data_IF_067892104905
#
_entry.id   IF_067892104905
#
_cell.length_a   1.000
_cell.length_b   1.000
_cell.length_c   1.000
_cell.angle_alpha   90.00
_cell.angle_beta   90.00
_cell.angle_gamma   90.00
#
_symmetry.space_group_name_H-M   'P 1'
#
loop_
_entity.id
_entity.type
_entity.pdbx_description
1 polymer ?
#
# COMPACT_ATOMS: atom_id res chain seq x y z
N UNK A 1 -0.41 -30.27 11.75
CA UNK A 1 -0.57 -29.01 10.48
C UNK A 1 0.70 -29.54 9.45
N UNK A 2 0.04 -30.60 9.03
CA UNK A 2 0.91 -31.29 8.18
C UNK A 2 0.23 -31.45 6.69
N UNK A 3 -0.55 -30.90 6.23
CA UNK A 3 -1.48 -30.82 4.92
C UNK A 3 -1.24 -29.95 3.52
N UNK A 4 -0.68 -28.95 4.04
CA UNK A 4 -0.35 -27.80 3.39
C UNK A 4 0.94 -27.71 2.28
N UNK A 5 1.94 -28.35 2.97
CA UNK A 5 3.33 -28.39 2.20
C UNK A 5 3.40 -29.50 0.95
N UNK A 6 2.51 -30.77 1.01
CA UNK A 6 2.39 -31.27 0.30
C UNK A 6 2.14 -31.33 -1.54
N UNK A 7 0.88 -30.28 -1.14
CA UNK A 7 0.17 -29.78 -2.41
C UNK A 7 0.94 -28.90 -2.99
N UNK A 8 1.48 -27.84 -2.49
CA UNK A 8 2.82 -27.27 -2.97
C UNK A 8 4.05 -27.28 -3.53
N UNK A 9 4.03 -28.69 -3.00
CA UNK A 9 5.40 -29.52 -3.39
C UNK A 9 4.55 -30.42 -4.66
N UNK A 10 3.79 -30.96 -4.90
CA UNK A 10 3.19 -31.65 -6.15
C UNK A 10 3.51 -30.62 -7.17
N UNK A 11 2.63 -29.75 -7.28
CA UNK A 11 2.56 -28.44 -8.23
C UNK A 11 3.45 -27.84 -8.38
N UNK A 12 4.94 -27.72 -7.64
CA UNK A 12 6.26 -27.19 -8.20
C UNK A 12 7.17 -28.45 -8.93
N UNK A 13 6.75 -29.48 -7.92
CA UNK A 13 7.37 -30.66 -9.21
C UNK A 13 6.89 -30.69 -10.45
N UNK A 14 5.35 -30.70 -10.94
CA UNK A 14 4.96 -30.77 -11.82
C UNK A 14 4.94 -29.79 -12.97
N UNK A 15 5.18 -28.63 -12.70
CA UNK A 15 5.62 -27.66 -13.28
C UNK A 15 7.39 -27.20 -14.01
N UNK A 16 7.93 -27.91 -12.80
CA UNK A 16 9.37 -28.23 -13.43
C UNK A 16 9.62 -29.63 -14.03
N UNK A 17 9.04 -30.62 -14.12
CA UNK A 17 8.97 -31.75 -15.25
C UNK A 17 7.79 -31.19 -16.36
N UNK A 18 6.62 -30.71 -16.34
CA UNK A 18 5.91 -29.98 -17.41
C UNK A 18 7.36 -28.76 -18.41
N UNK A 19 7.90 -28.62 -17.58
CA UNK A 19 9.02 -26.97 -18.26
C UNK A 19 10.70 -27.70 -18.52
N UNK A 20 10.96 -28.78 -18.02
CA UNK A 20 12.15 -29.72 -18.39
C UNK A 20 11.46 -30.89 -19.45
N UNK A 21 10.40 -31.49 -19.77
CA UNK A 21 9.67 -32.30 -20.62
C UNK A 21 9.31 -30.79 -22.08
N UNK A 22 8.74 -29.83 -21.69
CA UNK A 22 8.51 -28.74 -22.40
C UNK A 22 9.83 -28.14 -23.64
N UNK A 23 10.80 -27.82 -23.00
CA UNK A 23 12.25 -27.68 -23.03
C UNK A 23 12.99 -28.48 -24.13
N UNK A 24 12.63 -29.99 -23.47
CA UNK A 24 13.38 -31.25 -24.00
C UNK A 24 12.93 -31.55 -25.85
N UNK A 25 11.44 -31.49 -25.64
CA UNK A 25 10.66 -31.62 -26.38
C UNK A 25 10.87 -30.05 -27.34
N UNK A 26 11.22 -28.87 -27.25
CA UNK A 26 11.69 -27.57 -27.68
C UNK A 26 12.90 -28.34 -28.53
N UNK A 27 13.52 -28.64 -27.86
CA UNK A 27 15.30 -28.69 -27.81
C UNK A 27 15.43 -30.05 -29.03
N UNK A 28 14.60 -31.36 -28.77
CA UNK A 28 14.23 -32.51 -29.69
C UNK A 28 13.84 -31.84 -31.38
N UNK A 29 12.53 -30.63 -30.75
CA UNK A 29 12.03 -30.10 -32.35
C UNK A 29 12.93 -29.61 -32.69
N UNK A 30 13.74 -28.51 -32.46
CA UNK A 30 14.34 -27.55 -33.04
C UNK A 30 15.48 -28.56 -33.82
N UNK A 31 15.95 -29.65 -32.94
CA UNK A 31 17.35 -30.42 -33.64
C UNK A 31 16.45 -31.39 -34.96
N UNK A 32 14.96 -31.89 -34.66
CA UNK A 32 14.28 -32.06 -35.82
C UNK A 32 13.83 -31.35 -36.54
N UNK A 33 13.70 -29.87 -36.40
CA UNK A 33 13.08 -28.56 -37.80
C UNK A 33 14.26 -28.37 -38.01
N UNK A 34 15.81 -28.18 -37.78
CA UNK A 34 17.33 -28.46 -38.28
C UNK A 34 17.65 -29.74 -39.34
N UNK A 35 17.52 -30.63 -38.87
CA UNK A 35 17.49 -31.91 -39.53
C UNK A 35 16.56 -32.09 -40.63
N UNK A 36 15.48 -31.92 -40.25
CA UNK A 36 14.30 -31.69 -41.22
C UNK A 36 14.44 -30.52 -42.38
N UNK A 37 14.78 -29.23 -41.70
CA UNK A 37 14.82 -28.02 -42.77
C UNK A 37 16.17 -28.39 -43.81
N UNK A 38 17.50 -29.46 -43.21
CA UNK A 38 18.66 -29.64 -43.55
C UNK A 38 18.10 -31.00 -44.73
N UNK A 39 17.34 -31.63 -44.41
CA UNK A 39 16.53 -32.97 -45.44
C UNK A 39 15.89 -32.65 -46.28
N UNK A 40 14.79 -31.39 -46.28
CA UNK A 40 13.50 -31.15 -47.04
C UNK A 40 13.97 -29.92 -47.84
N UNK A 41 15.01 -28.82 -48.07
CA UNK A 41 15.84 -28.19 -48.78
C UNK A 41 15.57 -29.13 -50.34
N UNK A 42 15.99 -30.42 -50.38
CA UNK A 42 15.55 -30.88 -51.63
C UNK A 42 14.61 -31.37 -52.43
N UNK A 43 13.44 -31.09 -51.86
CA UNK A 43 11.82 -31.60 -52.81
C UNK A 43 10.87 -30.21 -52.73
N UNK A 44 10.28 -30.41 -54.03
CA UNK A 44 9.92 -28.71 -54.18
C UNK A 44 8.52 -28.65 -54.07
N UNK A 45 7.69 -30.38 -53.66
CA UNK A 45 6.47 -30.39 -52.64
C UNK A 45 6.38 -29.95 -51.40
N UNK A 46 7.42 -30.12 -50.45
CA UNK A 46 7.58 -29.45 -49.19
C UNK A 46 7.83 -28.19 -49.49
N UNK A 47 8.52 -27.53 -50.03
CA UNK A 47 8.79 -26.01 -50.34
C UNK A 47 7.65 -25.30 -50.58
N UNK A 48 6.44 -25.96 -51.46
CA UNK A 48 5.19 -25.67 -51.68
C UNK A 48 4.46 -25.63 -50.80
N UNK A 49 4.34 -26.74 -49.47
CA UNK A 49 3.52 -26.74 -48.28
C UNK A 49 3.84 -25.51 -47.17
N UNK A 50 5.10 -25.33 -47.42
CA UNK A 50 5.38 -24.37 -46.43
C UNK A 50 5.40 -23.11 -47.25
N UNK A 51 5.42 -22.64 -48.24
CA UNK A 51 4.60 -21.65 -49.16
C UNK A 51 3.39 -21.34 -48.89
N UNK A 52 2.58 -22.36 -48.51
CA UNK A 52 1.11 -22.19 -48.62
C UNK A 52 0.63 -22.35 -46.91
N UNK A 53 0.97 -22.76 -46.14
CA UNK A 53 0.81 -22.30 -44.48
C UNK A 53 1.91 -20.66 -44.74
N UNK A 54 3.15 -20.76 -44.71
CA UNK A 54 3.42 -18.77 -44.64
C UNK A 54 1.68 -18.03 -45.06
N UNK A 55 1.63 -18.38 -46.39
CA UNK A 55 0.54 -17.69 -46.95
C UNK A 55 -0.81 -17.41 -45.82
N UNK A 56 -1.15 -18.84 -45.38
CA UNK A 56 -2.13 -19.00 -44.84
C UNK A 56 -1.65 -18.18 -43.13
N UNK A 57 -1.02 -18.11 -42.53
CA UNK A 57 -0.85 -17.23 -41.44
C UNK A 57 -0.98 -15.62 -41.93
N UNK A 58 0.29 -15.75 -42.95
CA UNK A 58 -0.10 -14.14 -43.54
C UNK A 58 -1.25 -13.54 -43.83
N UNK A 59 -2.51 -14.34 -43.69
CA UNK A 59 -3.82 -14.14 -43.94
C UNK A 59 -4.55 -13.61 -43.39
N UNK A 60 -4.16 -14.86 -41.97
CA UNK A 60 -4.58 -15.05 -40.61
C UNK A 60 -3.91 -13.39 -39.69
N UNK A 61 -3.26 -13.12 -39.66
CA UNK A 61 -2.34 -11.82 -39.52
C UNK A 61 -2.90 -10.60 -39.92
N UNK A 62 -3.54 -10.78 -41.03
CA UNK A 62 -4.12 -9.64 -41.88
C UNK A 62 -5.64 -9.30 -41.25
N UNK A 63 -6.27 -10.79 -41.20
CA UNK A 63 -7.39 -10.57 -40.45
C UNK A 63 -7.19 -10.31 -39.40
N UNK A 64 -6.35 -10.43 -38.06
CA UNK A 64 -6.24 -10.57 -36.77
C UNK A 64 -6.04 -8.84 -36.84
N UNK A 65 -5.40 -8.45 -37.76
CA UNK A 65 -4.95 -7.04 -37.84
C UNK A 65 -6.18 -6.10 -38.52
N UNK A 66 -7.12 -6.38 -39.22
CA UNK A 66 -8.40 -6.34 -39.51
C UNK A 66 -9.04 -5.84 -38.34
N UNK A 67 -9.11 -7.34 -37.76
CA UNK A 67 -10.32 -7.49 -36.00
C UNK A 67 -9.80 -6.02 -35.37
N UNK A 68 -8.64 -6.21 -35.36
CA UNK A 68 -8.39 -4.94 -34.32
C UNK A 68 -8.25 -3.65 -34.39
N UNK A 69 -7.86 -3.35 -35.91
CA UNK A 69 -8.69 -2.26 -36.50
C UNK A 69 -10.22 -1.65 -36.48
N UNK A 70 -11.28 -2.77 -36.72
CA UNK A 70 -12.36 -3.02 -36.66
C UNK A 70 -12.82 -2.68 -34.94
N UNK A 71 -12.42 -3.50 -34.39
CA UNK A 71 -12.55 -2.98 -33.09
C UNK A 71 -13.14 -1.82 -32.63
N UNK A 72 -14.05 -1.68 -31.86
CA UNK A 72 -14.37 -0.18 -31.45
C UNK A 72 -14.10 0.03 -30.59
N UNK A 73 -13.07 1.06 -30.95
CA UNK A 73 -12.33 1.98 -29.84
C UNK A 73 -13.04 2.45 -28.85
N UNK A 74 -12.51 1.91 -27.62
CA UNK A 74 -13.35 1.91 -26.70
C UNK A 74 -13.92 3.17 -26.62
N UNK A 75 -15.28 3.81 -26.90
CA UNK A 75 -15.44 4.93 -26.96
C UNK A 75 -14.77 6.46 -26.34
N UNK A 76 -13.68 6.85 -27.16
CA UNK A 76 -12.83 7.81 -26.63
C UNK A 76 -13.76 9.12 -26.24
N UNK A 77 -14.61 9.05 -25.96
CA UNK A 77 -15.70 9.78 -25.27
C UNK A 77 -15.99 9.31 -23.94
N UNK A 78 -16.09 8.14 -23.85
CA UNK A 78 -16.06 8.13 -22.57
C UNK A 78 -14.63 8.81 -21.85
N UNK A 79 -15.23 10.12 -21.12
CA UNK A 79 -13.81 11.18 -20.28
C UNK A 79 -13.40 10.03 -19.38
N UNK A 80 -12.43 9.39 -19.47
CA UNK A 80 -11.56 8.83 -18.53
C UNK A 80 -11.73 9.56 -17.24
N UNK A 81 -12.37 9.35 -16.21
CA UNK A 81 -12.80 9.77 -15.00
C UNK A 81 -11.09 10.06 -14.39
N UNK A 82 -9.95 9.76 -14.51
CA UNK A 82 -9.16 9.61 -13.99
C UNK A 82 -7.79 10.07 -15.22
N UNK A 83 -6.79 10.59 -14.82
CA UNK A 83 -5.92 11.44 -16.15
C UNK A 83 -5.28 10.12 -16.45
N UNK A 84 -4.53 10.78 -17.60
CA UNK A 84 -4.05 9.62 -18.04
C UNK A 84 -2.31 9.88 -17.55
N UNK A 85 -2.42 7.95 -17.61
CA UNK A 85 -1.09 7.10 -17.04
C UNK A 85 0.48 6.75 -17.83
N UNK A 86 0.84 7.02 -17.73
CA UNK A 86 2.30 6.31 -17.94
C UNK A 86 2.16 4.61 -17.97
N UNK A 87 2.18 4.12 -19.56
CA UNK A 87 1.83 2.14 -18.99
C UNK A 87 3.13 1.90 -19.25
N UNK A 88 3.25 0.82 -18.14
CA UNK A 88 4.34 -0.31 -17.37
C UNK A 88 3.77 -1.45 -17.24
N UNK A 89 4.83 -2.32 -18.06
CA UNK A 89 4.58 -4.06 -18.15
C UNK A 89 4.99 -4.45 -16.59
N UNK A 90 4.42 -5.23 -17.07
CA UNK A 90 4.47 -6.28 -15.55
C UNK A 90 6.17 -6.45 -14.57
N UNK A 91 7.23 -6.31 -15.30
CA UNK A 91 8.48 -6.13 -15.01
C UNK A 91 8.71 -5.03 -14.71
N UNK A 92 8.24 -3.85 -15.02
CA UNK A 92 9.02 -2.47 -14.65
C UNK A 92 7.74 -1.87 -13.99
N UNK A 93 6.34 -2.17 -13.91
CA UNK A 93 5.44 -2.14 -12.70
C UNK A 93 5.41 -2.86 -11.56
N UNK A 94 5.39 -1.56 -10.44
CA UNK A 94 5.26 -2.44 -9.06
C UNK A 94 3.90 -2.07 -7.96
N UNK A 95 3.48 -2.79 -7.43
CA UNK A 95 2.66 -2.40 -6.29
C UNK A 95 3.17 -1.94 -5.18
N UNK A 96 2.60 -0.74 -4.98
CA UNK A 96 3.04 0.26 -3.73
C UNK A 96 1.99 0.41 -3.01
N UNK A 97 2.27 0.72 -1.41
CA UNK A 97 1.52 0.83 -0.23
C UNK A 97 1.61 2.25 -0.02
N UNK A 98 0.71 2.83 0.26
CA UNK A 98 1.07 4.53 0.43
C UNK A 98 -0.07 4.59 1.86
N UNK A 99 0.58 4.48 3.06
CA UNK A 99 -0.56 4.64 4.36
C UNK A 99 -0.53 6.23 4.48
N UNK A 100 -1.66 6.71 5.07
CA UNK A 100 -1.95 8.14 5.22
C UNK A 100 -2.51 8.84 3.63
N UNK A 101 -2.32 7.94 2.73
CA UNK A 101 -2.50 7.90 0.99
C UNK A 101 -3.88 9.02 0.67
N UNK A 102 -4.87 9.52 1.43
CA UNK A 102 -5.49 10.20 1.68
C UNK A 102 -5.21 11.44 2.25
N UNK A 103 -3.96 12.21 2.69
CA UNK A 103 -3.51 13.18 3.62
C UNK A 103 -2.56 13.64 2.48
N UNK A 104 -2.21 14.68 3.08
CA UNK A 104 -1.82 16.24 2.50
C UNK A 104 -0.32 15.33 1.39
N UNK A 105 0.32 14.80 1.95
CA UNK A 105 2.01 14.26 1.40
C UNK A 105 1.72 13.18 1.03
N UNK A 106 0.42 12.61 1.34
CA UNK A 106 0.58 10.78 0.91
C UNK A 106 -0.09 11.08 -0.68
N UNK A 107 -1.66 12.05 -0.88
CA UNK A 107 -1.97 12.38 -2.04
C UNK A 107 -0.92 12.34 -3.49
N UNK A 108 -0.25 13.08 -3.07
CA UNK A 108 0.94 13.87 -3.74
C UNK A 108 2.03 12.81 -4.78
N UNK A 109 2.35 12.11 -3.43
CA UNK A 109 2.95 10.65 -3.58
C UNK A 109 2.47 9.71 -4.28
N UNK A 110 1.35 10.00 -4.52
CA UNK A 110 -0.05 8.68 -4.66
C UNK A 110 -0.47 9.33 -6.33
N UNK A 111 -0.69 10.72 -6.53
CA UNK A 111 -0.38 11.05 -8.19
C UNK A 111 0.94 10.83 -8.96
N UNK A 112 2.02 11.10 -8.13
CA UNK A 112 3.26 11.06 -9.09
C UNK A 112 3.44 9.62 -9.46
N UNK A 113 2.85 8.76 -8.59
CA UNK A 113 3.51 7.27 -8.69
C UNK A 113 2.09 6.28 -9.97
N UNK A 114 0.70 7.10 -9.89
CA UNK A 114 0.04 6.81 -10.55
C UNK A 114 -0.06 7.26 -11.64
N UNK A 115 0.85 8.04 -12.10
CA UNK A 115 1.45 8.86 -13.19
C UNK A 115 2.18 8.53 -14.02
N UNK A 116 3.53 7.60 -13.34
CA UNK A 116 4.20 6.66 -13.54
C UNK A 116 3.80 5.63 -13.93
N UNK A 117 2.19 4.88 -13.51
CA UNK A 117 2.08 3.72 -14.18
C UNK A 117 2.36 2.40 -13.52
N UNK A 118 2.73 2.92 -12.08
CA UNK A 118 2.64 1.81 -10.64
C UNK A 118 1.08 1.84 -10.69
N UNK A 119 0.83 0.67 -9.52
CA UNK A 119 0.04 0.04 -8.79
C UNK A 119 0.04 0.98 -7.33
N UNK A 120 -1.29 1.49 -7.09
CA UNK A 120 -1.30 2.37 -6.00
C UNK A 120 -1.92 2.12 -5.41
N UNK A 121 -2.27 1.56 -4.17
CA UNK A 121 -2.91 1.16 -2.68
C UNK A 121 -2.98 2.19 -1.59
N UNK A 122 -3.65 2.85 -1.71
CA UNK A 122 -4.08 3.90 -0.83
C UNK A 122 -5.00 3.41 0.86
N UNK A 123 -4.06 3.20 1.27
CA UNK A 123 -4.46 2.91 2.88
C UNK A 123 -4.38 4.10 3.79
N UNK A 124 -5.78 4.71 4.17
CA UNK A 124 -6.19 5.69 4.98
C UNK A 124 -7.65 5.34 5.78
N UNK A 125 -7.95 6.04 7.05
CA UNK A 125 -8.86 5.74 7.86
C UNK A 125 -9.42 7.46 8.17
N UNK A 126 -9.09 8.53 6.97
CA UNK A 126 -10.12 9.17 6.84
C UNK A 126 -10.08 10.16 8.52
N UNK A 127 -9.10 9.88 9.27
CA UNK A 127 -8.69 10.56 10.50
C UNK A 127 -8.61 12.26 10.19
N UNK A 128 -7.32 12.56 9.16
CA UNK A 128 -7.43 14.01 9.07
C UNK A 128 -7.52 14.07 7.32
N UNK A 129 -7.27 12.57 7.18
CA UNK A 129 -7.27 12.41 5.18
C UNK A 129 -8.76 12.84 4.79
N UNK A 130 -8.60 13.69 3.06
CA UNK A 130 -9.58 13.03 2.71
C UNK A 130 -10.07 12.98 1.38
N UNK A 131 -11.09 12.20 1.21
CA UNK A 131 -11.38 11.30 -0.45
C UNK A 131 -11.46 11.75 -1.63
N UNK A 132 -11.74 13.58 -1.34
CA UNK A 132 -11.43 14.40 -2.34
C UNK A 132 -9.61 14.57 -3.24
N UNK A 133 -8.47 14.29 -2.17
CA UNK A 133 -7.39 13.97 -2.54
C UNK A 133 -7.34 12.86 -3.05
N UNK A 134 -7.82 11.80 -3.32
CA UNK A 134 -7.29 10.60 -4.28
C UNK A 134 -8.59 10.37 -5.50
N UNK A 135 -9.34 11.37 -5.27
CA UNK A 135 -11.08 11.04 -5.48
C UNK A 135 -10.90 10.97 -7.26
N UNK A 136 -9.95 11.63 -8.02
CA UNK A 136 -9.31 11.89 -9.46
C UNK A 136 -9.19 10.26 -10.00
N UNK A 137 -8.53 9.32 -9.21
CA UNK A 137 -8.18 8.18 -8.99
C UNK A 137 -9.24 6.68 -8.93
N UNK A 138 -10.56 6.99 -8.62
CA UNK A 138 -11.25 5.97 -8.25
C UNK A 138 -11.89 5.47 -9.77
N UNK A 139 -11.85 4.13 -9.74
CA UNK A 139 -12.53 3.18 -10.62
C UNK A 139 -10.86 3.20 -11.41
N UNK A 140 -9.80 3.49 -11.84
CA UNK A 140 -9.03 3.63 -11.92
C UNK A 140 -7.64 1.65 -11.90
N UNK A 141 -7.86 1.17 -13.10
CA UNK A 141 -7.53 -0.43 -12.80
C UNK A 141 -6.27 -0.25 -11.36
N UNK A 142 -5.22 0.52 -12.01
CA UNK A 142 -4.03 0.35 -11.31
C UNK A 142 -3.85 1.14 -9.55
N UNK A 143 -5.60 1.52 -9.51
CA UNK A 143 -5.70 2.32 -8.08
C UNK A 143 -6.65 1.60 -7.19
N UNK A 144 -6.27 1.03 -5.58
CA UNK A 144 -6.88 0.61 -4.98
C UNK A 144 -6.74 2.15 -3.58
N UNK A 145 -8.39 1.94 -3.05
CA UNK A 145 -8.29 2.74 -1.88
C UNK A 145 -9.13 1.89 -1.01
N UNK A 146 -8.19 1.62 0.13
CA UNK A 146 -8.57 0.72 1.49
C UNK A 146 -8.88 1.68 2.74
N UNK A 147 -10.41 1.37 3.09
CA UNK A 147 -10.27 2.15 4.24
C UNK A 147 -9.83 1.57 5.30
N UNK A 148 -9.06 1.90 6.08
CA UNK A 148 -8.33 0.78 6.91
C UNK A 148 -7.17 1.93 8.00
N UNK A 149 -7.53 1.50 9.11
CA UNK A 149 -6.65 2.08 9.97
C UNK A 149 -5.57 1.21 10.38
N UNK A 150 -4.16 1.74 10.28
CA UNK A 150 -2.77 1.09 10.59
C UNK A 150 -2.32 0.45 12.11
N UNK A 151 -3.42 1.13 12.78
CA UNK A 151 -3.23 0.45 14.58
C UNK A 151 -3.93 -1.10 14.41
N UNK A 152 -4.48 -1.63 13.59
CA UNK A 152 -4.91 -2.86 13.14
C UNK A 152 -3.72 -3.23 12.19
N UNK A 153 -3.51 -4.73 12.29
CA UNK A 153 -2.50 -5.02 11.00
C UNK A 153 -3.04 -5.28 9.83
N UNK A 154 -2.66 -4.86 8.46
CA UNK A 154 -2.62 -4.97 7.28
C UNK A 154 -1.98 -6.06 6.56
N UNK A 155 -2.44 -7.14 5.61
CA UNK A 155 -1.70 -8.12 4.79
C UNK A 155 -2.03 -7.40 3.60
N UNK A 156 -0.98 -7.70 2.77
CA UNK A 156 -1.05 -7.04 1.01
C UNK A 156 0.04 -7.29 0.97
N UNK A 157 0.09 -8.25 -0.32
CA UNK A 157 1.59 -8.41 -1.61
C UNK A 157 1.86 -6.98 -2.15
N UNK A 158 3.22 -6.70 -1.63
CA UNK A 158 3.62 -5.27 -2.55
C UNK A 158 4.77 -4.87 -2.52
N UNK A 159 5.84 -4.23 -3.42
CA UNK A 159 6.82 -3.96 -3.87
C UNK A 159 7.29 -2.97 -2.85
N UNK A 160 6.49 -1.65 -2.44
CA UNK A 160 7.14 -0.74 -1.67
C UNK A 160 6.20 -0.34 -0.72
N UNK A 161 6.79 0.04 0.22
CA UNK A 161 5.52 0.81 1.53
C UNK A 161 5.79 2.10 1.83
N UNK A 162 5.53 3.08 1.71
CA UNK A 162 5.21 4.33 2.19
C UNK A 162 4.71 4.68 3.53
N UNK A 163 5.33 4.50 4.26
CA UNK A 163 4.15 4.94 5.62
C UNK A 163 4.34 6.40 6.10
N UNK A 164 2.81 7.32 5.92
CA UNK A 164 2.84 8.48 5.37
C UNK A 164 1.35 8.75 6.81
N UNK A 165 1.10 7.78 7.25
CA UNK A 165 0.03 7.78 8.32
C UNK A 165 0.45 8.61 9.57
N UNK A 166 0.21 9.69 10.01
CA UNK A 166 0.16 10.20 11.04
C UNK A 166 -0.69 11.55 11.48
N UNK A 167 -1.21 11.59 12.93
CA UNK A 167 -2.13 12.88 13.04
C UNK A 167 -1.34 13.98 13.10
N UNK A 168 -0.59 14.66 11.76
CA UNK A 168 0.31 15.52 11.96
C UNK A 168 0.37 16.73 12.70
N UNK A 169 -0.94 17.13 13.21
CA UNK A 169 -0.23 18.75 13.78
C UNK A 169 -0.93 19.09 15.13
N UNK A 170 -0.51 20.07 16.00
CA UNK A 170 -0.80 20.46 17.80
C UNK A 170 -2.43 20.30 17.78
N UNK A 171 -3.17 21.10 16.89
CA UNK A 171 -4.66 20.78 17.66
C UNK A 171 -5.01 19.31 17.29
N UNK A 172 -4.76 18.09 16.40
CA UNK A 172 -5.32 17.28 16.71
C UNK A 172 -4.41 16.35 17.88
N UNK A 173 -3.01 16.58 17.35
CA UNK A 173 -2.35 15.55 18.79
C UNK A 173 -2.73 16.11 19.99
N UNK A 174 -2.89 17.67 20.94
CA UNK A 174 -4.25 17.80 21.69
C UNK A 174 -5.60 16.84 21.79
N UNK A 175 -6.28 16.70 20.50
CA UNK A 175 -7.49 16.47 20.78
C UNK A 175 -7.77 15.16 20.73
N UNK A 176 -6.41 13.99 20.78
CA UNK A 176 -6.64 12.77 20.59
C UNK A 176 -5.24 11.90 20.68
N UNK A 177 -4.46 12.57 21.46
CA UNK A 177 -3.17 11.96 22.00
C UNK A 177 -2.93 10.51 22.29
N UNK A 178 -3.74 9.49 22.72
CA UNK A 178 -3.60 8.33 22.68
C UNK A 178 -3.67 7.53 21.08
N UNK A 179 -4.54 8.47 20.42
CA UNK A 179 -4.92 7.71 18.97
C UNK A 179 -3.52 8.61 18.35
N UNK A 180 -2.94 9.40 18.54
CA UNK A 180 -1.39 9.61 17.92
C UNK A 180 -0.66 8.44 18.12
N UNK A 181 -0.11 8.23 19.76
CA UNK A 181 0.21 7.48 20.43
C UNK A 181 0.82 5.76 19.62
N UNK A 182 -0.79 5.58 19.29
CA UNK A 182 -1.35 4.46 18.78
C UNK A 182 -0.63 4.11 17.62
N UNK A 183 -1.24 5.46 16.60
CA UNK A 183 -0.65 5.27 14.91
C UNK A 183 0.62 5.27 15.10
N UNK A 184 1.34 6.24 15.53
CA UNK A 184 2.75 6.12 15.47
C UNK A 184 3.57 5.33 15.75
N UNK A 185 3.16 4.15 16.77
CA UNK A 185 4.05 3.24 17.43
C UNK A 185 3.23 2.07 17.00
N UNK A 186 1.91 1.78 17.62
CA UNK A 186 1.27 0.28 16.70
C UNK A 186 1.55 0.33 15.54
N UNK A 187 1.19 1.37 14.82
CA UNK A 187 0.78 1.57 13.19
C UNK A 187 2.40 0.67 12.53
N UNK A 188 3.09 2.02 13.44
CA UNK A 188 4.38 1.72 12.67
C UNK A 188 5.07 0.29 12.66
N UNK A 189 4.40 -0.10 14.07
CA UNK A 189 5.14 -1.82 13.90
C UNK A 189 4.70 -2.80 13.44
N UNK A 190 3.16 -2.62 13.23
CA UNK A 190 2.04 -3.10 12.06
C UNK A 190 3.09 -3.04 10.64
N UNK A 191 3.57 -1.84 9.97
CA UNK A 191 3.63 -2.21 9.30
C UNK A 191 5.34 -2.20 8.75
N UNK A 192 5.99 -2.35 9.70
CA UNK A 192 7.42 -3.25 9.77
C UNK A 192 6.90 -4.51 9.60
N UNK A 193 6.09 -5.28 10.56
CA UNK A 193 5.51 -6.75 10.43
C UNK A 193 5.12 -6.91 8.75
N UNK A 194 4.59 -5.88 8.55
CA UNK A 194 4.08 -5.97 6.73
C UNK A 194 5.35 -5.90 6.18
N UNK A 195 6.23 -5.11 5.69
CA UNK A 195 7.58 -5.07 5.05
C UNK A 195 8.65 -6.31 5.30
N UNK A 196 8.11 -6.75 6.69
CA UNK A 196 9.25 -7.94 7.10
C UNK A 196 8.14 -9.50 6.22
N UNK A 197 7.01 -9.47 6.56
CA UNK A 197 6.74 -10.47 6.02
C UNK A 197 6.69 -10.21 3.85
N UNK A 198 6.29 -8.83 3.32
CA UNK A 198 6.50 -9.06 1.92
C UNK A 198 8.66 -9.28 1.52
N UNK A 199 9.01 -8.82 2.26
CA UNK A 199 10.80 -9.04 1.95
C UNK A 199 11.17 -10.84 2.44
N UNK A 200 10.27 -11.52 2.93
CA UNK A 200 10.67 -12.42 3.64
C UNK A 200 12.16 -12.31 4.64
N UNK A 201 12.19 -11.72 5.21
CA UNK A 201 13.37 -11.10 5.98
C UNK A 201 13.29 -11.99 7.50
N UNK A 202 14.44 -11.93 7.96
CA UNK A 202 14.44 -12.67 9.45
C UNK A 202 15.05 -11.38 10.33
N UNK A 203 14.65 -9.87 10.12
CA UNK A 203 14.90 -8.71 10.47
C UNK A 203 13.69 -8.86 12.07
N UNK A 204 14.22 -8.67 13.21
CA UNK A 204 13.37 -9.00 14.36
C UNK A 204 13.23 -7.32 14.71
N UNK A 205 11.99 -7.14 15.42
CA UNK A 205 11.98 -5.95 15.85
C UNK A 205 12.35 -6.42 17.41
N UNK A 206 13.03 -5.82 17.50
CA UNK A 206 13.89 -5.79 19.01
C UNK A 206 13.35 -4.39 20.08
N UNK A 207 12.97 -5.13 21.12
CA UNK A 207 12.81 -3.80 22.28
C UNK A 207 13.64 -3.76 22.95
N UNK A 208 14.59 -2.90 22.77
CA UNK A 208 15.64 -2.34 23.66
C UNK A 208 15.27 -1.75 24.73
N UNK A 209 15.97 -1.93 26.08
CA UNK A 209 15.74 -1.67 27.25
C UNK A 209 15.46 -0.12 27.27
N UNK A 210 14.87 0.94 27.85
CA UNK A 210 15.50 2.33 28.13
C UNK A 210 16.56 2.88 27.91
N UNK A 211 16.40 3.99 27.37
CA UNK A 211 17.40 5.02 27.30
C UNK A 211 18.24 5.26 28.65
N UNK A 212 19.47 5.46 29.08
CA UNK A 212 19.83 6.20 30.24
C UNK A 212 19.10 7.82 30.78
N UNK A 213 18.91 8.88 29.53
CA UNK A 213 18.59 9.75 29.77
C UNK A 213 16.83 10.03 29.64
N UNK A 214 16.55 8.90 29.29
CA UNK A 214 14.70 8.84 29.83
C UNK A 214 14.30 9.07 30.63
N UNK A 215 12.89 10.16 31.15
CA UNK A 215 12.63 10.47 32.28
C UNK A 215 11.94 9.24 33.08
N UNK A 216 13.17 8.39 34.02
CA UNK A 216 13.21 7.14 34.34
C UNK A 216 11.28 7.40 35.24
N UNK A 217 10.96 8.23 35.59
CA UNK A 217 10.02 8.70 36.85
C UNK A 217 9.33 9.62 36.36
N UNK A 218 7.71 10.02 36.08
CA UNK A 218 6.88 10.96 35.72
C UNK A 218 5.83 11.30 36.62
N UNK A 219 6.37 10.30 38.14
CA UNK A 219 5.47 11.09 39.12
C UNK A 219 6.77 11.52 40.48
N UNK A 220 6.55 12.15 40.58
CA UNK A 220 7.76 12.79 41.54
C UNK A 220 7.00 12.13 43.01
N UNK A 221 8.40 11.34 43.45
CA UNK A 221 8.43 10.94 44.65
C UNK A 221 8.73 12.14 45.60
N UNK A 222 7.05 12.34 46.59
CA UNK A 222 6.79 13.34 47.33
C UNK A 222 7.03 13.20 49.18
N UNK A 223 7.87 11.96 49.26
CA UNK A 223 8.74 11.98 50.36
C UNK A 223 9.32 12.57 51.49
N UNK A 224 9.79 13.28 50.49
CA UNK A 224 11.06 14.46 50.85
C UNK A 224 10.00 16.11 51.32
N UNK A 225 8.45 16.17 50.81
CA UNK A 225 8.12 17.36 50.97
C UNK A 225 7.17 16.76 52.21
N UNK A 226 6.58 15.87 51.98
CA UNK A 226 5.78 15.51 53.46
C UNK A 226 6.95 15.39 54.48
N UNK A 227 8.12 14.69 54.43
CA UNK A 227 9.00 14.88 55.94
C UNK A 227 9.05 16.03 55.99
N UNK A 228 9.43 17.49 54.84
CA UNK A 228 10.07 18.57 55.67
C UNK A 228 9.22 19.74 55.85
N UNK A 229 7.75 19.33 54.96
CA UNK A 229 6.84 20.58 54.96
C UNK A 229 5.63 20.24 55.24
N UNK A 230 5.46 19.12 55.59
CA UNK A 230 4.06 18.08 55.97
C UNK A 230 3.27 17.99 54.52
N UNK A 231 3.61 18.14 53.63
CA UNK A 231 3.05 18.44 52.35
C UNK A 231 2.62 17.12 51.96
N UNK A 232 1.14 17.07 51.30
CA UNK A 232 0.65 15.64 50.88
C UNK A 232 -0.73 16.07 50.36
N UNK A 233 -0.66 15.49 49.17
CA UNK A 233 -2.11 15.41 48.37
C UNK A 233 -3.31 15.67 49.11
N UNK A 234 -4.01 16.64 49.18
CA UNK A 234 -5.17 16.96 49.81
C UNK A 234 -6.65 16.11 49.10
N UNK A 235 -6.29 16.34 48.08
CA UNK A 235 -7.03 15.66 47.27
C UNK A 235 -7.10 14.35 46.68
N UNK A 236 -7.67 13.68 46.43
CA UNK A 236 -7.73 12.22 45.55
C UNK A 236 -7.57 12.28 44.22
N UNK A 237 -6.76 11.07 43.96
CA UNK A 237 -6.56 11.53 41.87
C UNK A 237 -7.72 11.56 41.62
N UNK A 238 -8.98 10.65 41.78
CA UNK A 238 -10.09 10.75 41.57
C UNK A 238 -10.86 11.94 41.09
N UNK A 239 -10.93 12.48 42.34
CA UNK A 239 -11.80 13.98 42.68
C UNK A 239 -10.98 15.14 41.71
N UNK A 240 -9.57 14.90 42.28
CA UNK A 240 -8.95 15.97 41.74
C UNK A 240 -8.88 15.68 40.01
N UNK A 241 -9.38 14.89 39.31
CA UNK A 241 -9.50 14.48 37.97
C UNK A 241 -10.86 15.03 37.71
N UNK A 242 -11.96 14.73 38.40
CA UNK A 242 -12.82 15.38 38.38
C UNK A 242 -12.90 17.06 38.21
N UNK A 243 -12.55 17.57 38.99
CA UNK A 243 -12.23 19.14 38.98
C UNK A 243 -11.02 19.80 38.09
N UNK A 244 -10.71 18.85 37.54
CA UNK A 244 -9.44 19.35 36.05
C UNK A 244 -9.90 18.82 35.43
N UNK A 245 -11.29 17.80 34.84
CA UNK A 245 -11.99 18.21 33.81
C UNK A 245 -13.36 18.93 33.57
N UNK A 246 -13.40 19.25 34.66
CA UNK A 246 -14.75 20.14 34.82
C UNK A 246 -14.12 21.78 34.88
N UNK A 247 -12.71 22.34 35.44
CA UNK A 247 -12.02 23.29 35.04
C UNK A 247 -11.78 23.30 33.49
N UNK A 248 -11.10 22.35 32.55
CA UNK A 248 -10.70 22.49 31.46
C UNK A 248 -12.02 22.80 30.81
N UNK A 249 -13.33 21.69 30.71
CA UNK A 249 -14.12 21.97 30.37
C UNK A 249 -15.22 23.20 30.17
N UNK A 250 -14.74 24.50 31.30
CA UNK A 250 -15.02 25.32 31.30
C UNK A 250 -14.12 26.66 30.24
N UNK A 251 -13.14 26.17 30.48
CA UNK A 251 -12.28 26.76 29.65
C UNK A 251 -12.04 26.58 28.42
N UNK A 252 -12.57 25.43 27.78
CA UNK A 252 -13.01 25.17 26.37
C UNK A 252 -14.13 25.96 25.90
N UNK A 253 -15.22 26.34 26.68
CA UNK A 253 -16.73 27.20 26.86
C UNK A 253 -16.32 28.55 27.03
N UNK A 254 -15.13 28.75 27.36
CA UNK A 254 -14.79 30.35 27.51
C UNK A 254 -14.24 30.67 26.04
N UNK A 255 -12.86 29.85 25.41
CA UNK A 255 -12.55 30.11 24.24
C UNK A 255 -13.57 30.05 23.02
N UNK A 256 -14.41 28.64 23.31
CA UNK A 256 -15.19 29.13 22.16
C UNK A 256 -16.49 30.00 22.17
N UNK A 257 -16.72 30.96 23.11
CA UNK A 257 -17.75 32.13 23.23
C UNK A 257 -16.90 33.61 22.62
N UNK A 258 -15.45 33.76 23.03
CA UNK A 258 -14.17 34.56 22.98
C UNK A 258 -14.04 34.73 21.81
N UNK A 259 -14.09 33.00 20.81
CA UNK A 259 -13.63 33.31 19.46
C UNK A 259 -15.17 33.91 18.65
N UNK A 260 -16.00 33.26 19.29
CA UNK A 260 -17.75 33.74 18.53
C UNK A 260 -17.76 35.46 18.71
N UNK A 261 -17.49 35.98 19.49
CA UNK A 261 -17.68 37.37 20.05
C UNK A 261 -16.50 38.32 19.07
N UNK A 262 -15.52 37.72 18.72
CA UNK A 262 -14.12 38.86 18.31
C UNK A 262 -14.52 37.98 16.50
N UNK A 263 -15.29 37.53 16.03
CA UNK A 263 -15.69 37.16 14.79
C UNK A 263 -17.17 38.10 14.53
N UNK A 264 -17.65 38.74 15.65
CA UNK A 264 -19.08 39.61 15.46
C UNK A 264 -18.42 41.36 15.07
N UNK A 265 -17.32 41.62 15.67
CA UNK A 265 -16.62 42.68 15.82
C UNK A 265 -16.02 42.90 14.56
N UNK A 266 -15.69 42.28 13.90
CA UNK A 266 -15.09 42.17 12.66
C UNK A 266 -16.07 42.35 11.29
N UNK A 267 -17.25 42.53 11.71
CA UNK A 267 -18.19 42.20 10.31
C UNK A 267 -18.93 43.32 10.95
#
# INVERSE_FOLDING_TARGET
>A
MTSMSFVALVLFASSLALMVFLNSRLFSMTGQLTKDIGRSLTNSDDVSKLKRDISDLQEQLLRLKHLISIRPEKNSNAISSYPNVKFRNEETRKRILITGGAGFVGSHLLDRLMLDGHEVIALDNFFTGRKRNVEQWIGHPNFELVHHDVVNPYYSEVDQIYHLASPASPPHYMYNPVKTLKTNAIGTINLLGLARYVAGSKSDVIYMPKLQDDPQQRRPDIRRAYELLGWKPQVSMHDGLKLTIEYFSQELEYEKLKSANEHKDNN
#
